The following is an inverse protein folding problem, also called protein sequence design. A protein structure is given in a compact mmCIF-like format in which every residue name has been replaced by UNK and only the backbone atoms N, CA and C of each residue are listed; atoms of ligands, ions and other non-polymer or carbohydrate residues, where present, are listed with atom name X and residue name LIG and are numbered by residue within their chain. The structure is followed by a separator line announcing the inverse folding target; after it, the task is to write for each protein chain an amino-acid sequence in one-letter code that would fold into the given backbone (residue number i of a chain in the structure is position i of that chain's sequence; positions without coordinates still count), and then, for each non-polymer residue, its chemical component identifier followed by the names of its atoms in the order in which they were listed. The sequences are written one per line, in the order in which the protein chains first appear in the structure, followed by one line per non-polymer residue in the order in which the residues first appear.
data_IF_879743952907
#
_entry.id   IF_879743952907
#
_cell.length_a   1.000
_cell.length_b   1.000
_cell.length_c   1.000
_cell.angle_alpha   90.00
_cell.angle_beta   90.00
_cell.angle_gamma   90.00
#
_symmetry.space_group_name_H-M   'P 1'
#
loop_
_entity.id
_entity.type
_entity.pdbx_description
1 polymer ?
#
# COMPACT_ATOMS: atom_id res chain seq x y z
N UNK A 1 -21.13 0.18 -7.87
CA UNK A 1 -22.53 0.34 -7.42
C UNK A 1 -23.76 0.85 -7.33
N UNK A 2 -24.56 1.75 -7.67
CA UNK A 2 -25.08 2.81 -7.68
C UNK A 2 -26.33 2.55 -7.77
N UNK A 3 -27.07 1.36 -8.28
CA UNK A 3 -28.52 1.20 -8.89
C UNK A 3 -28.90 0.01 -8.09
N UNK A 4 -28.24 -0.04 -6.82
CA UNK A 4 -28.94 -1.21 -6.24
C UNK A 4 -30.28 -0.79 -5.80
N UNK A 5 -31.62 -1.68 -5.73
CA UNK A 5 -32.51 -1.12 -5.35
C UNK A 5 -32.87 -1.74 -4.39
N UNK A 6 -32.25 -1.02 -3.48
CA UNK A 6 -32.08 -0.88 -1.78
C UNK A 6 -33.77 -1.10 -0.81
N UNK A 7 -34.26 -0.22 -1.31
CA UNK A 7 -35.08 0.33 -0.80
C UNK A 7 -36.62 -0.79 -1.05
N UNK A 8 -36.30 -2.25 -2.25
CA UNK A 8 -37.12 -3.09 -2.47
C UNK A 8 -36.19 -4.25 -1.08
N UNK A 9 -35.71 -4.34 -0.51
CA UNK A 9 -35.02 -5.47 0.63
C UNK A 9 -36.03 -4.74 1.94
N UNK A 10 -36.73 -6.45 2.39
CA UNK A 10 -37.44 -6.29 3.87
C UNK A 10 -35.83 -5.68 4.86
N UNK A 11 -36.59 -5.15 5.47
CA UNK A 11 -36.12 -4.53 6.78
C UNK A 11 -35.48 -5.48 7.55
N UNK A 12 -35.38 -6.99 7.78
CA UNK A 12 -34.83 -7.47 8.50
C UNK A 12 -32.97 -7.93 7.59
N UNK A 13 -34.04 -7.81 6.25
CA UNK A 13 -32.93 -8.27 5.22
C UNK A 13 -32.06 -7.60 5.12
N UNK A 14 -32.21 -6.56 5.25
CA UNK A 14 -31.45 -4.89 5.06
C UNK A 14 -30.44 -4.89 5.98
N UNK A 15 -30.97 -5.24 7.51
CA UNK A 15 -30.32 -5.38 8.26
C UNK A 15 -28.84 -6.61 8.09
N UNK A 16 -28.93 -7.55 7.87
CA UNK A 16 -28.64 -8.75 7.86
C UNK A 16 -27.18 -8.02 6.64
N UNK A 17 -27.98 -7.97 5.72
CA UNK A 17 -26.87 -7.04 4.56
C UNK A 17 -26.05 -6.29 5.07
N UNK A 18 -26.60 -5.82 5.78
CA UNK A 18 -25.63 -4.39 6.32
C UNK A 18 -24.38 -4.68 7.27
N UNK A 19 -24.82 -5.75 8.29
CA UNK A 19 -24.25 -6.58 8.98
C UNK A 19 -22.84 -7.57 8.16
N UNK A 20 -23.37 -8.16 7.17
CA UNK A 20 -22.56 -8.58 5.89
C UNK A 20 -21.52 -7.81 5.76
N UNK A 21 -21.49 -7.06 4.88
CA UNK A 21 -21.21 -5.76 4.58
C UNK A 21 -20.40 -4.76 5.04
N UNK A 22 -20.52 -4.71 6.22
CA UNK A 22 -19.62 -4.96 7.78
C UNK A 22 -18.51 -5.49 7.75
N UNK A 23 -18.78 -6.89 7.67
CA UNK A 23 -17.76 -8.00 8.12
C UNK A 23 -16.89 -8.18 7.29
N UNK A 24 -17.25 -7.77 5.84
CA UNK A 24 -16.42 -7.83 4.88
C UNK A 24 -15.75 -6.32 4.64
N UNK A 25 -16.43 -5.25 4.92
CA UNK A 25 -15.38 -4.33 5.27
C UNK A 25 -14.42 -4.24 5.67
N UNK A 26 -14.65 -4.96 7.08
CA UNK A 26 -13.64 -4.91 8.16
C UNK A 26 -12.58 -5.88 8.02
N UNK A 27 -12.68 -7.32 7.06
CA UNK A 27 -11.87 -7.92 6.48
C UNK A 27 -11.15 -7.47 5.31
N UNK A 28 -11.45 -6.37 4.35
CA UNK A 28 -10.45 -5.97 3.35
C UNK A 28 -9.92 -4.69 3.89
N UNK A 29 -10.20 -4.08 5.07
CA UNK A 29 -9.64 -3.58 5.93
C UNK A 29 -8.52 -4.17 6.48
N UNK A 30 -8.78 -5.07 7.26
CA UNK A 30 -7.34 -6.03 7.60
C UNK A 30 -6.30 -5.78 7.03
N UNK A 31 -6.71 -6.43 5.53
CA UNK A 31 -5.80 -6.87 4.38
C UNK A 31 -5.20 -5.43 3.57
N UNK A 32 -5.84 -4.55 3.80
CA UNK A 32 -4.94 -3.11 3.63
C UNK A 32 -4.19 -3.25 4.42
N UNK A 33 -4.85 -3.01 5.72
CA UNK A 33 -3.52 -2.42 7.07
C UNK A 33 -2.28 -3.96 6.38
N UNK A 34 -2.57 -5.25 6.18
CA UNK A 34 -1.45 -5.80 6.34
C UNK A 34 -0.70 -5.78 5.21
N UNK A 35 -1.37 -5.04 4.14
CA UNK A 35 -0.21 -4.80 2.56
C UNK A 35 0.60 -3.33 2.94
N UNK A 36 0.36 -2.55 3.59
CA UNK A 36 0.79 -1.61 4.45
C UNK A 36 1.62 -2.20 5.09
N UNK A 37 1.57 -2.74 6.05
CA UNK A 37 2.96 -3.22 6.72
C UNK A 37 4.04 -4.17 5.92
N UNK A 38 3.42 -4.90 4.97
CA UNK A 38 4.61 -5.40 4.34
C UNK A 38 5.53 -4.37 3.22
N UNK A 39 4.86 -3.37 2.83
CA UNK A 39 5.50 -2.12 2.22
C UNK A 39 6.83 -1.60 3.31
N UNK A 40 6.10 -1.53 4.60
CA UNK A 40 6.72 -0.53 5.52
C UNK A 40 8.05 -1.34 6.16
N UNK A 41 8.06 -2.82 6.03
CA UNK A 41 8.61 -3.89 6.59
C UNK A 41 10.30 -3.36 5.60
N UNK A 42 9.30 -4.21 4.32
CA UNK A 42 10.47 -4.38 3.05
C UNK A 42 11.15 -2.17 2.95
N UNK A 43 10.78 -1.96 3.35
CA UNK A 43 10.98 -0.14 3.60
C UNK A 43 11.52 0.30 1.81
N UNK A 44 10.11 -0.14 0.97
CA UNK A 44 10.01 -0.08 -0.29
C UNK A 44 9.78 1.48 -0.46
N UNK A 45 10.04 2.81 0.39
CA UNK A 45 9.39 4.06 0.14
C UNK A 45 11.11 4.85 -0.28
N UNK A 46 11.93 4.38 0.51
CA UNK A 46 13.10 4.84 0.03
C UNK A 46 13.71 4.48 -1.24
N UNK A 47 14.01 3.35 -1.57
CA UNK A 47 14.33 3.25 -2.99
C UNK A 47 13.16 3.88 -4.00
N UNK A 48 12.00 4.44 -4.05
CA UNK A 48 11.30 5.18 -5.15
C UNK A 48 11.24 6.57 -4.62
N UNK A 49 12.29 7.30 -3.66
CA UNK A 49 12.15 8.25 -3.89
C UNK A 49 11.37 9.04 -2.86
N UNK A 50 10.47 8.14 -2.06
CA UNK A 50 9.20 8.72 -1.31
C UNK A 50 10.05 8.45 0.21
N UNK A 51 9.56 9.82 0.99
CA UNK A 51 10.07 10.34 2.47
C UNK A 51 9.59 9.46 3.18
N UNK A 52 8.88 8.43 3.03
CA UNK A 52 7.42 7.78 4.44
C UNK A 52 7.12 6.43 3.54
N UNK A 53 6.21 5.75 4.07
CA UNK A 53 5.68 4.57 3.43
C UNK A 53 4.49 5.41 3.29
N UNK A 54 4.03 6.12 3.83
CA UNK A 54 2.48 6.95 4.00
C UNK A 54 2.67 7.88 2.42
N UNK A 55 3.70 7.94 2.16
CA UNK A 55 3.65 8.86 0.96
C UNK A 55 3.63 8.19 0.03
N UNK A 56 4.32 6.95 -0.07
CA UNK A 56 4.29 5.84 -0.93
C UNK A 56 2.94 5.81 -1.27
N UNK A 57 2.23 4.88 -0.19
CA UNK A 57 0.79 4.80 -0.45
C UNK A 57 -0.16 5.73 -0.86
N UNK A 58 0.33 6.68 -0.39
CA UNK A 58 -0.91 8.10 -1.04
C UNK A 58 -0.52 8.02 -2.66
N UNK A 59 0.29 8.06 -2.92
CA UNK A 59 1.05 8.09 -4.38
C UNK A 59 0.44 7.23 -5.61
N UNK A 60 0.59 5.88 -4.97
CA UNK A 60 0.62 4.70 -5.92
C UNK A 60 -0.98 4.20 -5.70
N UNK A 61 -1.45 4.28 -4.43
CA UNK A 61 -3.18 3.85 -4.27
C UNK A 61 -4.18 5.10 -4.51
N UNK A 62 -3.92 6.04 -4.67
CA UNK A 62 -4.26 7.47 -4.76
C UNK A 62 -5.38 7.19 -3.89
N UNK A 63 -5.17 7.15 -2.82
CA UNK A 63 -5.51 7.77 -1.05
C UNK A 63 -5.46 8.59 -0.23
N UNK A 64 -6.48 8.82 -0.05
CA UNK A 64 -6.12 10.26 0.90
C UNK A 64 -4.83 10.07 2.32
N UNK A 65 -4.29 10.74 2.55
CA UNK A 65 -3.12 11.43 3.19
C UNK A 65 -3.54 10.57 5.00
N UNK A 66 -4.61 11.29 5.45
CA UNK A 66 -5.06 10.23 6.51
C UNK A 66 -4.94 8.86 6.89
N UNK A 67 -6.20 8.14 5.52
CA UNK A 67 -5.76 7.08 4.81
C UNK A 67 -4.62 6.23 4.90
N UNK A 68 -3.65 7.01 4.17
CA UNK A 68 -2.71 6.50 4.02
C UNK A 68 -1.82 6.18 5.60
N UNK A 69 -1.77 7.24 6.28
CA UNK A 69 -1.08 7.33 7.90
C UNK A 69 -1.74 6.14 8.76
N UNK A 70 -3.14 6.23 8.73
CA UNK A 70 -3.82 5.32 9.54
C UNK A 70 -3.58 3.86 9.34
N UNK A 71 -3.25 3.19 7.88
CA UNK A 71 -2.83 2.04 7.74
C UNK A 71 -1.58 1.30 8.28
N UNK A 72 -0.52 2.61 7.65
CA UNK A 72 0.59 2.25 8.56
C UNK A 72 0.70 2.35 9.94
N UNK A 73 0.01 2.66 10.49
CA UNK A 73 0.17 3.35 12.37
C UNK A 73 -0.51 1.85 12.79
N UNK A 74 -1.53 1.94 11.94
CA UNK A 74 -2.53 0.12 12.32
C UNK A 74 -1.26 -1.00 12.27
N UNK A 75 -0.70 -1.04 11.32
CA UNK A 75 -0.06 -1.66 10.52
C UNK A 75 1.19 -2.24 12.27
N UNK A 76 1.96 -0.82 12.13
CA UNK A 76 2.81 -0.97 13.06
C UNK A 76 2.47 -1.53 14.39
N UNK A 77 1.23 -1.64 14.80
CA UNK A 77 0.16 -2.11 16.14
C UNK A 77 0.18 -3.13 16.24
N UNK A 78 -0.11 -4.11 14.78
CA UNK A 78 -0.97 -5.28 15.12
C UNK A 78 0.11 -6.29 14.81
N UNK A 79 1.01 -5.88 13.64
CA UNK A 79 1.93 -7.06 12.88
C UNK A 79 3.24 -7.43 13.79
N UNK A 80 3.13 -8.41 13.91
CA UNK A 80 4.61 -8.70 14.65
C UNK A 80 5.87 -7.51 14.28
N UNK A 81 6.41 -6.86 14.93
CA UNK A 81 8.34 -6.53 14.70
C UNK A 81 8.99 -7.61 14.65
N UNK A 82 9.09 -8.81 13.76
CA UNK A 82 9.86 -9.65 13.68
C UNK A 82 10.08 -10.76 12.47
N UNK A 83 10.59 -9.93 11.13
CA UNK A 83 10.89 -10.76 10.10
C UNK A 83 12.23 -10.85 10.32
N UNK A 84 13.26 -11.57 10.60
CA UNK A 84 14.62 -11.62 10.27
C UNK A 84 15.10 -11.60 8.85
N UNK A 85 15.44 -10.04 8.48
CA UNK A 85 16.02 -9.76 7.14
C UNK A 85 16.59 -10.91 6.11
N UNK A 86 15.49 -11.68 5.64
CA UNK A 86 17.25 -12.12 4.54
C UNK A 86 17.93 -11.21 4.01
N UNK A 87 19.34 -11.27 3.89
CA UNK A 87 20.14 -10.29 3.71
C UNK A 87 19.55 -11.00 2.21
N UNK A 88 19.27 -10.10 1.46
CA UNK A 88 19.34 -9.58 -0.11
C UNK A 88 20.12 -9.61 -0.46
N UNK A 89 21.33 -10.31 -0.90
CA UNK A 89 22.71 -10.25 -1.45
C UNK A 89 22.97 -9.29 -2.47
N UNK A 90 23.56 -8.40 -2.51
CA UNK A 90 23.38 -7.49 -3.89
C UNK A 90 23.61 -8.74 -4.87
N UNK A 91 22.89 -8.55 -6.19
CA UNK A 91 22.84 -9.06 -7.22
C UNK A 91 24.42 -8.61 -8.03
N UNK A 92 25.28 -7.92 -7.61
CA UNK A 92 26.68 -7.52 -7.97
C UNK A 92 27.31 -8.29 -8.06
N UNK A 93 27.08 -10.05 -7.32
CA UNK A 93 28.22 -10.29 -6.62
C UNK A 93 28.28 -12.05 -7.79
N UNK A 94 27.56 -11.69 -8.47
CA UNK A 94 27.14 -12.97 -9.33
C UNK A 94 27.80 -13.53 -11.06
N UNK A 95 28.03 -12.45 -11.50
CA UNK A 95 28.18 -12.02 -12.57
C UNK A 95 29.38 -10.75 -12.82
N UNK A 96 30.74 -11.24 -13.42
CA UNK A 96 31.84 -10.74 -13.95
C UNK A 96 31.32 -10.23 -15.05
N UNK A 97 31.69 -8.51 -15.74
CA UNK A 97 32.12 -8.10 -16.99
C UNK A 97 30.85 -8.24 -17.61
N UNK A 98 30.23 -7.09 -18.01
CA UNK A 98 30.46 -5.71 -19.32
C UNK A 98 29.61 -4.91 -19.11
N UNK A 99 29.55 -3.75 -19.24
CA UNK A 99 29.14 -2.12 -19.35
C UNK A 99 27.61 -2.17 -19.10
N UNK A 100 27.10 -1.31 -18.39
CA UNK A 100 25.72 -0.76 -18.62
C UNK A 100 25.37 -0.20 -19.90
N UNK A 101 24.52 -0.66 -20.40
CA UNK A 101 23.78 -0.11 -21.83
C UNK A 101 21.92 0.33 -20.88
N UNK A 102 22.03 1.82 -20.71
CA UNK A 102 21.10 2.21 -20.66
C UNK A 102 20.97 3.26 -21.29
N UNK A 103 20.25 3.10 -22.24
CA UNK A 103 19.57 3.99 -23.17
C UNK A 103 17.88 3.60 -23.25
N UNK A 104 17.30 4.91 -22.69
CA UNK A 104 15.78 5.07 -22.88
C UNK A 104 14.87 4.79 -21.72
N UNK A 105 15.07 5.65 -20.96
CA UNK A 105 13.33 6.02 -20.31
C UNK A 105 13.63 7.49 -20.94
N UNK A 106 12.87 7.74 -21.56
CA UNK A 106 11.88 8.85 -22.06
C UNK A 106 11.25 9.70 -20.79
N UNK A 107 11.72 10.41 -21.18
CA UNK A 107 11.36 11.86 -20.03
C UNK A 107 10.32 12.47 -20.38
N UNK A 108 8.85 11.94 -19.58
CA UNK A 108 7.44 12.85 -19.71
C UNK A 108 6.46 12.27 -18.65
N UNK A 109 7.01 12.26 -17.54
CA UNK A 109 6.09 12.72 -16.29
C UNK A 109 6.96 13.76 -15.23
N UNK A 110 6.07 14.60 -15.08
CA UNK A 110 6.72 15.85 -14.04
C UNK A 110 6.88 14.33 -12.48
N UNK A 111 7.91 14.18 -11.80
CA UNK A 111 8.41 14.03 -11.07
C UNK A 111 8.34 14.87 -9.62
N UNK A 112 7.35 15.00 -9.29
CA UNK A 112 7.07 16.67 -8.17
C UNK A 112 8.01 15.67 -6.87
N UNK A 113 8.95 16.76 -6.49
CA UNK A 113 9.44 16.16 -5.45
C UNK A 113 8.66 16.65 -4.24
N UNK A 114 8.24 15.43 -3.01
CA UNK A 114 7.51 15.58 -1.88
C UNK A 114 8.28 16.88 -1.19
N UNK A 115 8.04 18.19 -0.92
CA UNK A 115 8.73 19.05 -0.50
C UNK A 115 7.66 18.95 0.63
N UNK A 116 8.34 18.68 1.93
CA UNK A 116 7.85 18.84 3.04
C UNK A 116 7.14 20.38 3.84
N UNK A 117 5.85 19.97 4.33
CA UNK A 117 5.80 20.44 6.05
C UNK A 117 4.61 20.00 6.29
#
# INVERSE_FOLDING_TARGET
MRDGAFWKIGADDLLTLGQELEMLSRSVYAVKVHVAGEVDTQTMATPRGCPSTAALLRQVLLISPTEAHSRVKAARTVLPLSRPRRPVAPLCLLHGSTSPLWDGWDRSHHFRPCLGS
#
